data_IF_122385158448
#
_entry.id   IF_122385158448
#
_cell.length_a   1.000
_cell.length_b   1.000
_cell.length_c   1.000
_cell.angle_alpha   90.00
_cell.angle_beta   90.00
_cell.angle_gamma   90.00
#
_symmetry.space_group_name_H-M   'P 1'
#
loop_
_entity.id
_entity.type
_entity.pdbx_description
1 polymer ?
#
# COMPACT_ATOMS: atom_id res chain seq x y z
N UNK A 1 11.55 3.16 -6.91
CA UNK A 1 10.66 2.14 -7.49
C UNK A 1 10.51 0.86 -7.13
N UNK A 2 11.93 0.72 -5.99
CA UNK A 2 12.19 -0.56 -5.68
C UNK A 2 10.34 -1.11 -4.45
N UNK A 3 10.14 -0.11 -3.28
CA UNK A 3 9.60 -0.32 -2.51
C UNK A 3 8.16 -0.75 -3.39
N UNK A 4 7.60 -0.57 -4.21
CA UNK A 4 6.44 -1.05 -5.05
C UNK A 4 6.41 -2.16 -5.35
N UNK A 5 7.37 -2.55 -6.14
CA UNK A 5 8.06 -4.31 -5.90
C UNK A 5 8.24 -5.22 -5.08
N UNK A 6 7.95 -4.54 -3.86
CA UNK A 6 8.85 -5.23 -2.74
C UNK A 6 7.52 -6.66 -2.69
N UNK A 7 7.99 -7.52 -2.69
CA UNK A 7 7.25 -8.87 -1.72
C UNK A 7 8.24 -9.70 -0.75
N UNK A 8 7.46 -9.88 0.26
CA UNK A 8 8.03 -10.69 1.19
C UNK A 8 7.93 -12.05 1.10
N UNK A 9 8.25 -13.20 1.86
CA UNK A 9 8.16 -14.72 1.84
C UNK A 9 6.56 -15.47 2.27
N UNK A 10 5.95 -14.02 2.48
CA UNK A 10 4.40 -14.51 3.25
C UNK A 10 3.89 -13.48 2.02
N UNK A 11 4.36 -13.88 0.84
CA UNK A 11 3.39 -13.23 -0.02
C UNK A 11 2.71 -11.76 0.12
N UNK A 12 3.64 -11.01 1.44
CA UNK A 12 2.70 -9.23 1.10
C UNK A 12 3.52 -8.67 0.00
N UNK A 13 2.95 -7.54 -0.86
CA UNK A 13 3.61 -6.86 -1.46
C UNK A 13 3.42 -5.64 -1.65
N UNK A 14 3.95 -4.61 -1.72
CA UNK A 14 4.07 -3.24 -2.21
C UNK A 14 4.62 -2.42 -0.95
N UNK A 15 3.90 -1.23 -1.05
CA UNK A 15 4.38 -0.70 -0.15
C UNK A 15 3.70 -0.81 1.40
N UNK A 16 2.90 -0.93 0.96
CA UNK A 16 1.61 -1.42 2.29
C UNK A 16 2.05 -2.89 2.93
N UNK A 17 2.67 -3.82 2.36
CA UNK A 17 2.58 -5.04 2.77
C UNK A 17 1.68 -5.87 3.02
N UNK A 18 0.25 -5.59 2.01
CA UNK A 18 -0.76 -6.71 1.99
C UNK A 18 0.15 -7.98 1.46
N UNK A 19 -0.89 -8.67 2.57
CA UNK A 19 -1.29 -10.12 1.76
C UNK A 19 -2.21 -10.64 1.36
N UNK A 20 -2.29 -11.68 0.23
CA UNK A 20 -3.41 -11.62 -0.84
C UNK A 20 -5.23 -11.38 -0.40
N UNK A 21 -5.09 -11.80 0.91
CA UNK A 21 -6.23 -12.54 1.61
C UNK A 21 -6.78 -10.90 2.23
N UNK A 22 -5.83 -10.05 2.87
CA UNK A 22 -6.30 -9.22 3.34
C UNK A 22 -6.66 -8.02 2.68
N UNK A 23 -5.73 -7.91 1.00
CA UNK A 23 -5.94 -6.88 -0.05
C UNK A 23 -7.21 -6.83 -0.23
N UNK A 24 -7.74 -8.20 -1.14
CA UNK A 24 -8.71 -8.54 -1.29
C UNK A 24 -10.02 -8.41 -0.26
N UNK A 25 -10.09 -8.21 1.03
CA UNK A 25 -11.16 -8.02 2.04
C UNK A 25 -11.16 -6.30 2.25
N UNK A 26 -9.78 -5.46 1.97
CA UNK A 26 -9.78 -4.11 1.54
C UNK A 26 -10.25 -3.46 0.25
N UNK A 27 -10.53 -4.24 -0.81
CA UNK A 27 -11.09 -3.79 -2.29
C UNK A 27 -9.93 -4.22 -2.85
N UNK A 28 -8.63 -4.52 -3.01
CA UNK A 28 -7.75 -4.78 -3.77
C UNK A 28 -8.15 -5.28 -5.10
N UNK A 29 -7.93 -5.24 -5.99
CA UNK A 29 -7.82 -6.25 -6.84
C UNK A 29 -6.41 -7.18 -7.51
N UNK A 30 -6.42 -8.17 -7.34
CA UNK A 30 -5.35 -9.01 -7.39
C UNK A 30 -5.79 -10.77 -7.76
N UNK A 31 -5.05 -10.42 -9.16
CA UNK A 31 -4.67 -11.52 -9.99
C UNK A 31 -3.28 -11.83 -10.79
N UNK A 32 -3.43 -12.16 -11.86
CA UNK A 32 -2.26 -12.47 -12.61
C UNK A 32 -1.52 -11.16 -13.74
N UNK A 33 -2.71 -10.38 -14.39
CA UNK A 33 -2.80 -9.90 -14.73
C UNK A 33 -2.70 -8.06 -14.46
N UNK A 34 -3.27 -7.97 -12.49
CA UNK A 34 -3.43 -6.80 -11.68
C UNK A 34 -3.14 -7.16 -10.57
N UNK A 35 -2.31 -6.55 -10.27
CA UNK A 35 -2.10 -6.60 -8.25
C UNK A 35 -2.02 -5.12 -7.90
N UNK A 36 -3.04 -4.44 -7.28
CA UNK A 36 -3.56 -3.34 -6.94
C UNK A 36 -2.76 -2.89 -5.37
N UNK A 37 -2.52 -4.54 -5.04
CA UNK A 37 -1.41 -3.67 -3.99
C UNK A 37 0.03 -2.58 -3.84
N UNK A 38 0.54 -3.01 -5.43
CA UNK A 38 1.51 -2.16 -6.17
C UNK A 38 0.82 -0.82 -6.45
N UNK A 39 -0.49 -0.33 -6.11
CA UNK A 39 -0.95 0.90 -6.48
C UNK A 39 -0.97 1.69 -5.20
N UNK A 40 -0.09 2.89 -5.17
CA UNK A 40 0.21 3.71 -3.91
C UNK A 40 -1.39 4.06 -3.43
N UNK A 41 -1.78 4.95 -4.11
CA UNK A 41 -2.98 5.30 -3.95
C UNK A 41 -3.99 4.76 -3.40
N UNK A 42 -4.29 3.60 -4.34
CA UNK A 42 -5.39 2.19 -3.50
C UNK A 42 -5.00 1.50 -2.40
N UNK A 43 -3.74 1.17 -2.30
CA UNK A 43 -3.68 0.42 -1.20
C UNK A 43 -3.30 1.34 0.11
N UNK A 44 -2.63 2.72 -0.34
CA UNK A 44 -2.89 3.52 1.06
C UNK A 44 -4.57 3.79 1.49
N UNK A 45 -5.15 3.92 0.80
CA UNK A 45 -6.71 3.44 0.71
C UNK A 45 -7.06 2.42 1.95
N UNK A 46 -6.93 1.22 0.92
CA UNK A 46 -6.96 0.08 1.80
C UNK A 46 -6.31 -0.12 3.21
N UNK A 47 -4.93 0.80 3.22
CA UNK A 47 -4.17 0.45 4.59
C UNK A 47 -5.20 1.50 5.49
N UNK A 48 -5.52 2.63 5.38
CA UNK A 48 -6.23 3.69 5.95
C UNK A 48 -7.52 2.48 6.69
N UNK A 49 -7.99 1.95 5.85
CA UNK A 49 -9.35 1.26 6.27
C UNK A 49 -9.09 0.12 7.20
N UNK A 50 -8.16 -0.39 6.83
CA UNK A 50 -7.32 -1.59 8.06
C UNK A 50 -7.35 -1.18 8.71
N UNK A 51 -6.77 0.18 9.20
CA UNK A 51 -6.07 0.67 10.43
C UNK A 51 -7.39 1.12 11.54
N UNK A 52 -8.23 1.73 10.26
CA UNK A 52 -9.75 2.44 11.06
C UNK A 52 -10.27 0.94 11.92
N UNK A 53 -10.58 0.26 11.24
CA UNK A 53 -10.90 -0.78 11.53
C UNK A 53 -10.31 -1.69 12.72
N UNK A 54 -9.15 -1.87 12.56
CA UNK A 54 -8.49 -2.29 14.18
C UNK A 54 -8.65 -1.27 15.09
N UNK A 55 -8.90 0.21 15.05
CA UNK A 55 -8.95 0.46 16.28
C UNK A 55 -10.39 0.84 16.62
N UNK A 56 -11.29 1.00 15.97
CA UNK A 56 -12.58 0.69 16.21
C UNK A 56 -12.60 -0.46 16.73
N UNK A 57 -11.84 -2.01 16.49
CA UNK A 57 -12.49 -3.10 17.74
C UNK A 57 -11.49 -2.90 18.42
N UNK A 58 -10.26 -2.10 18.73
CA UNK A 58 -9.35 -2.24 19.89
C UNK A 58 -9.76 -0.66 21.05
N UNK A 59 -9.98 -0.33 20.15
CA UNK A 59 -9.92 1.06 20.90
C UNK A 59 -8.68 1.69 20.84
N UNK A 60 -7.89 1.28 20.37
CA UNK A 60 -6.57 1.99 20.71
C UNK A 60 -6.02 1.90 18.83
N UNK A 61 -4.89 2.96 18.68
CA UNK A 61 -4.10 3.32 17.59
C UNK A 61 -2.88 2.45 17.95
N UNK A 62 -2.21 2.50 18.93
CA UNK A 62 -1.17 1.40 19.18
C UNK A 62 -1.57 -0.31 19.03
N UNK A 63 -2.94 -0.88 19.52
CA UNK A 63 -3.37 -2.06 19.29
C UNK A 63 -3.29 -2.14 17.50
N UNK A 64 -4.24 -1.02 16.94
CA UNK A 64 -4.35 -1.15 15.44
C UNK A 64 -3.49 -1.34 14.61
N UNK A 65 -2.39 -0.58 15.15
CA UNK A 65 -0.60 -0.82 14.40
C UNK A 65 -0.04 -2.13 15.02
N UNK A 66 -0.10 -2.59 15.71
CA UNK A 66 0.00 -4.14 16.26
C UNK A 66 -0.38 -5.08 15.44
N UNK A 67 -2.08 -4.82 15.24
CA UNK A 67 -2.90 -5.93 14.50
C UNK A 67 -2.27 -5.49 12.78
N UNK A 68 -2.02 -4.21 12.72
CA UNK A 68 -1.50 -4.20 10.94
C UNK A 68 -0.06 -5.20 10.90
N UNK A 69 0.32 -5.03 11.86
CA UNK A 69 1.92 -6.04 11.67
C UNK A 69 1.81 -7.35 11.72
N UNK A 70 1.34 -7.70 13.14
CA UNK A 70 1.20 -9.40 13.35
C UNK A 70 0.07 -10.00 12.73
N UNK A 71 -1.38 -9.35 12.45
CA UNK A 71 -2.81 -9.92 11.70
C UNK A 71 -3.10 -9.13 13.50
N UNK A 72 -4.74 -8.63 13.05
CA UNK A 72 -5.24 -8.25 13.82
C UNK A 72 -6.28 -9.96 15.35
N UNK A 73 -6.14 -11.33 14.57
CA UNK A 73 -6.58 -12.11 15.05
C UNK A 73 -5.69 -12.59 15.72
N UNK A 74 -4.17 -12.55 15.69
CA UNK A 74 -2.69 -12.80 16.16
C UNK A 74 -3.10 -11.81 17.72
N UNK A 75 -2.90 -10.45 17.41
CA UNK A 75 -3.19 -9.68 18.36
C UNK A 75 -4.51 -10.14 19.86
N UNK A 76 -5.47 -10.34 18.56
CA UNK A 76 -6.49 -10.73 19.59
C UNK A 76 -6.49 -11.92 20.59
N UNK A 77 -5.59 -12.64 19.91
CA UNK A 77 -5.50 -14.26 21.09
C UNK A 77 -4.41 -13.71 21.82
N UNK A 78 -3.41 -13.04 21.43
CA UNK A 78 -2.11 -12.19 22.65
C UNK A 78 -3.20 -11.75 23.92
N UNK A 79 -3.91 -10.71 23.52
CA UNK A 79 -4.98 -10.00 24.55
C UNK A 79 -5.63 -10.78 25.31
N UNK A 80 -6.60 -11.78 24.94
CA UNK A 80 -7.17 -12.48 25.66
C UNK A 80 -6.39 -14.17 26.60
N UNK A 81 -4.82 -14.24 25.79
CA UNK A 81 -4.20 -15.07 26.37
C UNK A 81 -3.61 -14.54 27.87
N UNK A 82 -3.07 -12.99 27.66
CA UNK A 82 -2.34 -12.47 28.72
C UNK A 82 -3.15 -11.55 29.50
N UNK A 83 -4.93 -11.55 29.55
CA UNK A 83 -5.44 -10.60 29.95
C UNK A 83 -5.42 -8.87 29.79
N UNK A 84 -4.65 -8.66 29.06
CA UNK A 84 -4.25 -7.35 29.05
C UNK A 84 -4.30 -6.81 27.66
N UNK A 85 -5.22 -5.47 27.81
CA UNK A 85 -5.63 -4.89 26.51
C UNK A 85 -5.13 -3.63 25.95
N UNK A 86 -3.96 -3.08 26.41
CA UNK A 86 -2.96 -2.14 26.47
C UNK A 86 -2.05 -2.55 25.51
N UNK A 87 -1.72 -2.53 24.75
CA UNK A 87 -0.06 -2.91 23.58
C UNK A 87 1.45 -3.17 25.08
N UNK A 88 1.20 -1.92 25.10
CA UNK A 88 2.29 -1.58 26.40
C UNK A 88 2.37 -2.89 27.30
N UNK A 89 1.23 -3.21 27.84
CA UNK A 89 1.39 -4.34 28.57
C UNK A 89 1.55 -5.54 28.45
N UNK A 90 1.32 -6.19 26.49
CA UNK A 90 1.61 -6.97 26.01
C UNK A 90 3.08 -7.65 25.77
N UNK A 91 3.14 -8.95 26.14
CA UNK A 91 4.28 -9.56 25.49
C UNK A 91 4.23 -9.76 24.32
N UNK A 92 4.84 -9.41 23.10
CA UNK A 92 4.71 -9.70 21.78
C UNK A 92 6.23 -9.84 21.38
N UNK A 93 6.19 -10.52 19.94
CA UNK A 93 7.26 -10.96 19.48
C UNK A 93 8.47 -9.52 18.87
N UNK A 94 9.29 -9.32 19.17
CA UNK A 94 10.44 -8.96 18.94
C UNK A 94 9.93 -7.75 17.90
N UNK A 95 9.46 -7.96 16.60
CA UNK A 95 8.85 -7.33 15.70
C UNK A 95 7.93 -6.60 16.12
N UNK A 96 7.24 -7.15 16.22
CA UNK A 96 5.93 -6.08 17.06
C UNK A 96 5.64 -5.08 18.06
N UNK A 97 6.92 -5.53 18.87
CA UNK A 97 7.11 -5.45 19.87
C UNK A 97 8.18 -3.85 19.91
N UNK A 98 8.37 -3.43 18.63
CA UNK A 98 9.65 -2.60 18.36
C UNK A 98 8.57 -1.70 16.93
N UNK A 99 7.63 -2.16 16.62
CA UNK A 99 6.94 -1.41 15.50
C UNK A 99 6.24 -0.45 15.26
N UNK A 100 5.69 0.03 16.58
CA UNK A 100 5.00 1.33 17.45
C UNK A 100 6.27 2.38 17.63
N UNK A 101 7.45 2.00 17.95
CA UNK A 101 9.11 2.85 18.60
C UNK A 101 9.22 3.59 17.59
N UNK A 102 9.16 2.15 16.32
CA UNK A 102 10.00 2.49 14.97
C UNK A 102 9.11 3.60 14.45
N UNK A 103 7.86 3.37 13.84
CA UNK A 103 7.01 4.39 13.73
C UNK A 103 7.17 5.87 14.51
N UNK A 104 6.95 5.87 15.38
CA UNK A 104 7.14 7.06 16.36
C UNK A 104 8.46 7.56 16.52
N UNK A 105 9.69 7.11 16.03
CA UNK A 105 10.88 7.44 15.80
C UNK A 105 10.89 7.92 14.55
N UNK A 106 10.43 7.27 13.12
CA UNK A 106 10.50 7.45 11.99
C UNK A 106 9.65 8.89 11.77
N UNK A 107 8.97 9.06 12.46
CA UNK A 107 7.83 10.47 12.32
C UNK A 107 8.56 11.26 13.21
N UNK A 108 9.23 11.46 14.23
CA UNK A 108 10.17 12.38 15.04
C UNK A 108 11.00 12.62 14.09
N UNK A 109 12.04 11.42 13.52
CA UNK A 109 13.31 12.41 12.43
C UNK A 109 12.82 13.36 11.36
N UNK A 110 11.47 12.40 10.72
CA UNK A 110 10.88 13.29 9.32
C UNK A 110 10.63 14.66 9.77
N UNK A 111 9.60 14.94 11.45
CA UNK A 111 9.66 16.17 11.97
C UNK A 111 10.68 17.35 11.87
N UNK A 112 11.73 16.49 12.61
CA UNK A 112 12.67 17.66 12.81
C UNK A 112 13.91 16.93 11.88
N UNK A 113 13.83 16.99 10.69
CA UNK A 113 14.70 16.17 9.60
C UNK A 113 16.25 17.30 9.59
N UNK A 114 15.52 18.31 9.91
CA UNK A 114 16.74 19.30 9.94
C UNK A 114 17.68 19.79 11.14
N UNK A 115 17.20 19.33 12.11
CA UNK A 115 17.99 19.18 13.71
C UNK A 115 18.82 18.01 13.68
N UNK A 116 18.10 16.85 12.68
CA UNK A 116 19.38 15.27 12.39
C UNK A 116 20.28 15.39 11.41
N UNK A 117 20.36 16.66 10.66
CA UNK A 117 21.17 17.06 9.91
C UNK A 117 20.78 16.95 8.32
N UNK A 118 19.44 16.14 8.27
CA UNK A 118 18.98 15.66 7.28
C UNK A 118 17.96 16.81 6.00
N UNK A 119 18.95 17.50 5.57
CA UNK A 119 18.57 18.60 4.81
C UNK A 119 18.56 18.21 3.40
N UNK A 120 17.64 18.05 2.35
CA UNK A 120 17.48 18.00 0.96
C UNK A 120 17.25 19.39 0.00
N UNK A 121 18.26 20.10 -0.75
CA UNK A 121 17.96 21.61 -0.94
C UNK A 121 16.41 20.77 -1.76
N UNK A 122 16.16 22.18 -2.49
CA UNK A 122 14.82 22.07 -2.92
C UNK A 122 15.05 21.82 -4.75
N UNK A 123 16.70 22.06 -5.29
CA UNK A 123 16.90 21.95 -6.46
C UNK A 123 17.08 20.40 -6.45
N UNK A 124 17.71 19.62 -5.53
CA UNK A 124 17.82 17.93 -5.21
C UNK A 124 16.04 17.34 -5.02
N UNK A 125 15.38 17.88 -4.91
CA UNK A 125 13.83 17.26 -4.85
C UNK A 125 13.58 16.69 -5.98
N UNK A 126 13.15 15.69 -5.76
CA UNK A 126 12.43 15.08 -7.41
C UNK A 126 11.00 15.58 -7.52
N UNK A 127 10.28 16.39 -8.40
CA UNK A 127 9.51 16.70 -8.75
C UNK A 127 8.23 15.32 -9.62
N UNK A 128 6.86 15.33 -8.87
CA UNK A 128 6.03 14.81 -9.35
C UNK A 128 5.33 15.08 -11.33
N UNK A 129 6.01 14.24 -12.37
CA UNK A 129 6.03 14.04 -13.53
C UNK A 129 4.56 14.42 -13.16
N UNK A 130 4.15 15.72 -14.35
CA UNK A 130 2.91 15.59 -14.64
C UNK A 130 2.18 14.82 -15.48
N UNK A 131 0.84 14.25 -14.66
CA UNK A 131 0.25 12.81 -15.22
C UNK A 131 -1.28 13.79 -15.35
N UNK A 132 -1.68 12.86 -16.05
CA UNK A 132 -3.43 12.23 -16.32
C UNK A 132 -3.55 11.08 -16.05
N UNK A 133 -5.45 10.86 -16.36
CA UNK A 133 -5.76 9.86 -15.62
C UNK A 133 -6.64 9.54 -16.77
N UNK A 134 -6.67 8.46 -17.10
CA UNK A 134 -7.80 7.71 -18.42
C UNK A 134 -8.59 6.51 -17.39
N UNK A 135 -9.75 6.67 -17.88
CA UNK A 135 -10.99 5.79 -16.75
C UNK A 135 -11.11 4.76 -18.57
N UNK A 136 -10.98 3.58 -17.99
CA UNK A 136 -11.10 2.57 -18.88
C UNK A 136 -12.30 1.52 -18.26
N UNK A 137 -13.34 1.34 -18.71
CA UNK A 137 -14.63 0.57 -18.64
C UNK A 137 -14.71 -0.93 -18.84
N UNK A 138 -13.36 -0.86 -19.89
CA UNK A 138 -13.65 -2.86 -20.03
C UNK A 138 -12.18 -2.90 -20.34
N UNK A 139 -12.16 -4.15 -20.89
CA UNK A 139 -10.44 -5.51 -20.78
C UNK A 139 -9.73 -4.28 -22.00
N UNK A 140 -8.64 -4.30 -21.68
CA UNK A 140 -7.41 -3.65 -22.62
C UNK A 140 -6.84 -4.82 -23.04
N UNK A 141 -6.96 -5.47 -24.66
CA UNK A 141 -6.23 -6.74 -25.06
C UNK A 141 -4.96 -6.54 -25.16
N UNK A 142 -4.77 -5.42 -25.50
CA UNK A 142 -2.89 -5.19 -26.02
C UNK A 142 -2.55 -3.58 -25.49
N UNK A 143 -2.30 -3.29 -24.37
CA UNK A 143 -1.69 -2.48 -23.82
C UNK A 143 -0.87 -1.65 -24.88
N UNK A 144 -0.07 -2.10 -25.59
CA UNK A 144 1.01 -1.18 -26.09
C UNK A 144 -0.11 -0.50 -27.34
N UNK A 145 -1.22 -1.27 -28.04
CA UNK A 145 -2.00 -0.67 -29.14
C UNK A 145 -2.94 0.45 -28.12
N UNK A 146 -3.50 0.51 -27.19
CA UNK A 146 -4.09 1.11 -26.04
C UNK A 146 -2.89 2.64 -25.60
N UNK A 147 -1.67 2.16 -25.41
CA UNK A 147 -0.70 3.37 -25.01
C UNK A 147 -0.60 4.51 -26.56
N UNK A 148 -0.55 3.91 -27.59
CA UNK A 148 -0.48 4.38 -28.83
C UNK A 148 -1.70 5.64 -29.24
N UNK A 149 -2.82 4.38 -28.65
CA UNK A 149 -4.31 5.55 -29.12
C UNK A 149 -4.23 6.55 -27.82
N UNK A 150 -3.51 6.38 -26.57
CA UNK A 150 -3.62 7.78 -25.97
C UNK A 150 -2.33 8.17 -25.55
N UNK A 151 -1.64 8.50 -26.91
CA UNK A 151 -0.65 9.38 -27.02
C UNK A 151 0.41 9.22 -26.15
N UNK A 152 0.81 7.76 -25.94
CA UNK A 152 2.11 7.54 -25.10
C UNK A 152 2.39 6.25 -25.19
N UNK A 153 3.50 6.08 -24.27
CA UNK A 153 4.18 4.54 -24.46
C UNK A 153 3.94 3.33 -23.11
N UNK A 154 3.96 2.27 -24.24
CA UNK A 154 3.77 1.24 -23.25
C UNK A 154 4.83 0.83 -21.83
N UNK A 155 6.06 1.40 -22.18
CA UNK A 155 7.23 2.02 -21.09
C UNK A 155 6.37 2.61 -20.16
N UNK A 156 6.01 3.96 -20.82
CA UNK A 156 5.33 4.94 -19.41
C UNK A 156 3.69 4.59 -18.73
N UNK A 157 3.36 3.59 -19.24
CA UNK A 157 2.09 3.19 -18.95
C UNK A 157 2.19 2.26 -17.91
N UNK A 158 3.11 1.05 -18.16
CA UNK A 158 4.08 0.40 -17.06
C UNK A 158 4.63 0.98 -15.93
N UNK A 159 5.25 2.02 -16.18
CA UNK A 159 6.06 2.35 -14.81
C UNK A 159 5.24 3.44 -14.34
N UNK A 160 4.40 4.37 -14.46
CA UNK A 160 3.43 4.75 -13.89
C UNK A 160 2.03 3.98 -13.17
N UNK A 161 1.98 2.41 -14.07
CA UNK A 161 0.98 1.99 -13.41
C UNK A 161 1.68 0.41 -12.97
N UNK A 162 2.45 0.83 -11.91
CA UNK A 162 3.11 -1.03 -11.39
C UNK A 162 2.17 -1.78 -11.29
N UNK A 163 1.01 -1.59 -10.76
CA UNK A 163 0.05 -2.68 -10.42
C UNK A 163 -0.52 -3.55 -11.68
N UNK A 164 -0.26 -2.37 -13.36
CA UNK A 164 -0.13 -3.85 -14.44
C UNK A 164 0.46 -4.69 -14.67
N UNK A 165 0.61 -5.84 -14.54
CA UNK A 165 1.37 -6.89 -14.48
C UNK A 165 1.18 -7.30 -15.82
N UNK A 166 0.27 -7.76 -16.51
CA UNK A 166 0.12 -8.23 -17.70
C UNK A 166 0.51 -6.81 -19.09
N UNK A 167 0.49 -7.97 -20.38
CA UNK A 167 0.49 -7.03 -21.80
C UNK A 167 -1.31 -6.05 -21.43
N UNK A 168 -2.05 -6.68 -21.30
CA UNK A 168 -3.57 -6.45 -21.07
C UNK A 168 -3.63 -6.59 -19.65
N UNK A 169 -5.17 -5.53 -20.07
CA UNK A 169 -5.99 -5.49 -18.51
C UNK A 169 -7.57 -6.14 -18.27
N UNK A 170 -7.35 -7.27 -17.59
CA UNK A 170 -8.91 -7.77 -17.95
C UNK A 170 -10.29 -6.63 -17.56
N UNK A 171 -11.47 -7.04 -18.09
CA UNK A 171 -12.26 -6.14 -17.74
C UNK A 171 -12.63 -5.75 -16.20
N UNK A 172 -12.94 -4.43 -15.67
CA UNK A 172 -12.96 -3.89 -14.09
C UNK A 172 -14.31 -4.56 -13.84
N UNK A 173 -14.11 -5.34 -12.45
CA UNK A 173 -15.23 -6.18 -11.66
C UNK A 173 -16.36 -4.57 -11.00
N UNK A 174 -17.67 -5.25 -10.40
CA UNK A 174 -18.28 -4.64 -9.56
C UNK A 174 -18.62 -2.98 -10.43
N UNK A 175 -18.84 -2.99 -12.02
CA UNK A 175 -19.24 -1.67 -11.81
C UNK A 175 -18.10 -0.56 -11.68
N UNK A 176 -16.84 -0.89 -11.69
CA UNK A 176 -15.40 0.18 -11.54
C UNK A 176 -15.05 0.31 -12.47
N UNK A 177 -14.10 1.61 -12.97
CA UNK A 177 -13.25 1.86 -13.79
C UNK A 177 -11.68 1.54 -13.51
N UNK A 178 -10.95 1.38 -14.26
CA UNK A 178 -9.37 1.35 -14.08
C UNK A 178 -9.57 2.75 -14.60
N UNK A 179 -8.45 3.18 -13.35
CA UNK A 179 -7.62 4.53 -13.52
C UNK A 179 -6.27 4.09 -14.10
N UNK A 180 -6.18 4.71 -15.13
CA UNK A 180 -4.76 4.07 -15.63
C UNK A 180 -3.97 5.57 -15.78
N UNK A 181 -3.17 5.70 -15.11
CA UNK A 181 -2.06 6.85 -15.09
C UNK A 181 -0.84 7.02 -16.34
N UNK A 182 -1.15 7.68 -16.82
CA UNK A 182 -0.13 8.45 -18.53
C UNK A 182 0.34 9.47 -18.15
N UNK A 183 1.41 10.39 -19.14
CA UNK A 183 2.12 11.58 -19.08
C UNK A 183 0.90 12.75 -19.46
N UNK A 184 1.46 13.56 -18.93
CA UNK A 184 0.37 15.06 -19.88
C UNK A 184 0.41 15.15 -20.59
#
# INVERSE_FOLDING_TARGET
SALFMARSPKDAVGLWQFIPGTGRAYGLTINDEVDERRNVAKSTKAAIAYLRAGRGATGSWSNAAAGYNMGHENLSGNVKFQQKEDYYDLFLNEETSRYILRIAMIKHLMEHAHEYGIIVPKSERYDEPPTRIIRENGAVSNLTQWAIANGTTYKDVKLLNPWILGRGIPAPMNGKAWEIQIPR
#
